data_IF_108408466163
#
_entry.id   IF_108408466163
#
_cell.length_a   1.000
_cell.length_b   1.000
_cell.length_c   1.000
_cell.angle_alpha   90.00
_cell.angle_beta   90.00
_cell.angle_gamma   90.00
#
_symmetry.space_group_name_H-M   'P 1'
#
loop_
_entity.id
_entity.type
_entity.pdbx_description
1 polymer ?
#
# COMPACT_ATOMS: atom_id res chain seq x y z
N UNK A 1 36.14 0.11 -0.52
CA UNK A 1 35.64 -0.12 1.03
C UNK A 1 33.96 0.08 0.93
N UNK A 2 33.74 -0.89 1.06
CA UNK A 2 32.00 -0.77 1.02
C UNK A 2 31.51 -0.14 2.63
N UNK A 3 30.91 0.85 2.08
CA UNK A 3 30.33 1.13 3.45
C UNK A 3 29.53 0.21 4.60
N UNK A 4 29.77 -0.26 6.08
CA UNK A 4 29.31 -1.00 6.33
C UNK A 4 27.66 0.06 7.03
N UNK A 5 26.90 -0.67 6.30
CA UNK A 5 25.00 -0.61 6.69
C UNK A 5 25.38 -0.79 8.01
N UNK A 6 25.54 0.64 9.21
CA UNK A 6 25.29 0.44 10.25
C UNK A 6 24.05 0.43 11.30
N UNK A 7 23.29 -0.96 11.07
CA UNK A 7 22.27 -1.85 11.69
C UNK A 7 20.93 -1.02 10.95
N UNK A 8 20.46 -1.79 10.84
CA UNK A 8 18.50 -0.97 10.13
C UNK A 8 17.76 -0.64 11.35
N UNK A 9 16.93 0.69 11.40
CA UNK A 9 16.17 1.24 12.32
C UNK A 9 15.64 0.08 12.81
N UNK A 10 15.41 0.14 14.65
CA UNK A 10 14.86 -0.90 15.81
C UNK A 10 13.37 -1.26 15.18
N UNK A 11 12.46 -0.82 14.42
CA UNK A 11 11.30 -1.15 13.58
C UNK A 11 11.45 -2.08 12.13
N UNK A 12 12.13 -2.41 11.66
CA UNK A 12 12.60 -3.00 10.67
C UNK A 12 12.51 -4.09 11.26
N UNK A 13 11.58 -5.06 11.17
CA UNK A 13 11.57 -6.42 11.29
C UNK A 13 12.97 -6.51 10.51
N UNK A 14 13.55 -7.70 11.17
CA UNK A 14 14.86 -8.48 10.67
C UNK A 14 14.29 -9.21 8.85
N UNK A 15 13.64 -9.15 8.36
CA UNK A 15 12.91 -9.95 7.29
C UNK A 15 13.91 -9.88 6.22
N UNK A 16 15.07 -9.00 5.99
CA UNK A 16 15.20 -8.79 4.23
C UNK A 16 16.52 -9.79 4.05
N UNK A 17 17.17 -10.63 4.91
CA UNK A 17 18.27 -11.48 5.16
C UNK A 17 17.91 -13.10 5.48
N UNK A 18 17.54 -13.26 4.67
CA UNK A 18 17.51 -14.94 4.34
C UNK A 18 19.01 -15.44 4.56
N UNK A 19 18.88 -15.91 5.68
CA UNK A 19 20.39 -17.19 5.88
C UNK A 19 20.13 -18.11 5.83
N UNK A 20 20.09 -18.53 4.29
CA UNK A 20 20.72 -20.25 3.55
C UNK A 20 21.19 -20.94 4.92
N UNK A 21 22.30 -20.32 5.19
CA UNK A 21 23.18 -20.96 6.41
C UNK A 21 23.76 -19.67 7.01
N UNK A 22 24.22 -20.23 8.16
CA UNK A 22 24.87 -19.04 9.08
C UNK A 22 26.25 -18.49 7.71
N UNK A 23 26.14 -16.87 7.94
CA UNK A 23 26.98 -16.56 7.05
C UNK A 23 26.75 -16.25 5.70
N UNK A 24 26.06 -16.54 4.97
CA UNK A 24 25.92 -16.34 3.55
C UNK A 24 24.26 -15.67 3.17
N UNK A 25 24.50 -14.29 3.13
CA UNK A 25 23.28 -13.55 2.63
C UNK A 25 23.54 -13.91 1.02
N UNK A 26 22.32 -14.39 0.78
CA UNK A 26 22.11 -14.44 -1.50
C UNK A 26 21.49 -13.14 -1.25
N UNK A 27 21.68 -11.93 -2.28
CA UNK A 27 20.64 -10.81 -3.04
C UNK A 27 19.53 -11.38 -3.19
N UNK A 28 18.80 -10.89 -3.14
CA UNK A 28 17.36 -11.16 -4.32
C UNK A 28 17.30 -10.45 -5.31
N UNK A 29 16.70 -11.62 -6.05
CA UNK A 29 16.61 -11.43 -7.68
C UNK A 29 15.16 -12.11 -7.80
N UNK A 30 15.24 -12.60 -9.18
CA UNK A 30 14.15 -13.63 -9.51
C UNK A 30 14.30 -14.67 -9.90
N UNK A 31 15.54 -15.33 -9.25
CA UNK A 31 15.98 -16.80 -8.85
C UNK A 31 16.19 -16.83 -7.48
N UNK A 32 15.77 -15.94 -6.76
CA UNK A 32 16.03 -15.74 -4.99
C UNK A 32 14.72 -14.79 -4.97
N UNK A 33 13.71 -15.14 -4.61
CA UNK A 33 13.10 -13.63 -4.52
C UNK A 33 13.11 -13.69 -2.90
N UNK A 34 12.23 -12.58 -2.72
CA UNK A 34 12.27 -11.78 -1.27
C UNK A 34 11.20 -12.85 -0.46
N UNK A 35 11.45 -13.39 0.69
CA UNK A 35 10.19 -14.39 1.25
C UNK A 35 8.96 -13.70 1.58
N UNK A 36 9.00 -12.88 1.37
CA UNK A 36 7.48 -11.97 1.40
C UNK A 36 6.03 -12.60 0.74
N UNK A 37 4.98 -12.84 1.30
CA UNK A 37 3.94 -13.17 0.50
C UNK A 37 3.37 -12.64 -0.48
N UNK A 38 3.47 -11.09 -0.88
CA UNK A 38 2.95 -10.21 -1.71
C UNK A 38 4.00 -9.51 -2.08
N UNK A 39 4.29 -9.32 -3.52
CA UNK A 39 4.88 -8.68 -4.61
C UNK A 39 4.87 -7.05 -3.66
N UNK A 40 5.98 -5.92 -3.82
CA UNK A 40 6.10 -4.79 -3.46
C UNK A 40 5.66 -4.42 -4.51
N UNK A 41 4.38 -2.86 -4.53
CA UNK A 41 3.84 -1.72 -5.10
C UNK A 41 4.96 -1.53 -5.97
N UNK A 42 4.95 -1.54 -7.30
CA UNK A 42 5.49 -1.06 -8.29
C UNK A 42 5.38 0.13 -8.99
N UNK A 43 3.99 0.47 -8.94
CA UNK A 43 3.10 1.86 -9.69
C UNK A 43 2.05 2.34 -8.77
N UNK A 44 2.32 3.49 -8.83
CA UNK A 44 1.35 4.42 -8.12
C UNK A 44 0.47 5.43 -9.35
N UNK A 45 -1.06 5.20 -9.08
CA UNK A 45 -1.92 6.16 -9.88
C UNK A 45 -2.89 6.76 -9.20
N UNK A 46 -3.09 8.23 -9.45
CA UNK A 46 -4.39 8.59 -8.87
C UNK A 46 -5.64 8.41 -8.92
N UNK A 47 -6.20 8.16 -7.81
CA UNK A 47 -7.98 7.69 -7.85
C UNK A 47 -8.19 9.31 -7.97
N UNK A 48 -9.49 9.08 -8.94
CA UNK A 48 -9.91 10.43 -8.61
C UNK A 48 -11.41 10.29 -8.27
N UNK A 49 -12.23 9.94 -7.04
CA UNK A 49 -13.58 10.02 -6.54
C UNK A 49 -14.83 10.30 -7.32
N UNK A 50 -15.99 9.96 -7.49
CA UNK A 50 -17.13 9.90 -8.72
C UNK A 50 -16.56 9.73 -9.99
N UNK A 51 -15.41 9.11 -10.53
CA UNK A 51 -15.30 8.19 -11.64
C UNK A 51 -15.05 6.89 -11.54
N UNK A 52 -14.90 6.46 -12.81
CA UNK A 52 -14.81 4.83 -12.69
C UNK A 52 -13.22 4.53 -12.90
N UNK A 53 -12.99 3.57 -11.99
CA UNK A 53 -11.42 3.27 -11.52
C UNK A 53 -10.72 1.73 -12.10
N UNK A 54 -10.16 1.84 -12.90
CA UNK A 54 -9.48 0.61 -13.04
C UNK A 54 -8.62 -0.01 -11.77
N UNK A 55 -9.05 -1.04 -11.65
CA UNK A 55 -9.09 -1.79 -9.93
C UNK A 55 -7.44 -1.73 -9.60
N UNK A 56 -6.51 -1.39 -8.75
CA UNK A 56 -5.26 -1.37 -8.40
C UNK A 56 -5.68 -3.15 -7.65
N UNK A 57 -4.30 -3.23 -6.57
CA UNK A 57 -3.80 -4.16 -5.46
C UNK A 57 -4.31 -3.62 -4.85
N UNK A 58 -4.03 -2.11 -3.99
CA UNK A 58 -4.67 -1.40 -3.03
C UNK A 58 -4.70 0.05 -3.16
N UNK A 59 -5.71 0.54 -2.10
CA UNK A 59 -6.22 1.98 -2.07
C UNK A 59 -5.19 2.30 -1.10
N UNK A 60 -4.37 3.86 -1.13
CA UNK A 60 -3.91 4.32 0.00
C UNK A 60 -4.67 5.79 -0.12
N UNK A 61 -5.28 6.35 0.96
CA UNK A 61 -5.90 7.92 1.29
C UNK A 61 -5.25 8.47 1.95
N UNK A 62 -4.24 9.37 1.87
CA UNK A 62 -3.94 10.21 2.67
C UNK A 62 -4.61 11.54 3.12
N UNK A 63 -5.11 12.11 4.42
CA UNK A 63 -6.16 12.70 4.99
C UNK A 63 -5.87 13.50 5.72
N UNK A 64 -6.09 15.31 5.35
CA UNK A 64 -5.95 16.20 6.39
C UNK A 64 -7.35 16.75 7.53
N UNK A 65 -7.98 16.10 7.18
CA UNK A 65 -9.24 16.60 8.27
C UNK A 65 -10.02 15.08 8.32
N UNK A 66 -11.42 15.16 8.56
CA UNK A 66 -12.12 14.47 8.62
C UNK A 66 -12.97 14.21 8.01
N UNK A 67 -13.39 12.96 7.28
CA UNK A 67 -15.05 13.03 6.09
C UNK A 67 -15.12 11.42 5.84
N UNK A 68 -16.26 11.19 5.11
CA UNK A 68 -16.39 10.06 4.69
C UNK A 68 -16.59 9.62 3.35
N UNK A 69 -16.19 8.39 2.68
CA UNK A 69 -16.20 7.97 1.47
C UNK A 69 -17.39 6.55 1.23
N UNK A 70 -17.45 6.15 0.31
CA UNK A 70 -18.12 4.95 0.04
C UNK A 70 -17.00 4.17 -1.07
N UNK A 71 -16.48 3.15 -0.28
CA UNK A 71 -15.80 2.31 -1.24
C UNK A 71 -16.60 1.55 -2.10
N UNK A 72 -16.45 0.92 -3.37
CA UNK A 72 -16.67 -0.32 -4.31
C UNK A 72 -15.53 -0.87 -4.86
N UNK A 73 -15.66 -2.47 -4.25
CA UNK A 73 -14.42 -3.32 -4.63
C UNK A 73 -14.52 -4.03 -5.63
N UNK A 74 -13.90 -4.14 -6.51
CA UNK A 74 -13.97 -5.12 -7.70
C UNK A 74 -14.80 -6.71 -7.60
N UNK A 75 -15.08 -6.99 -6.23
CA UNK A 75 -15.78 -7.96 -6.23
C UNK A 75 -17.41 -7.63 -6.11
N UNK A 76 -17.87 -6.46 -6.17
CA UNK A 76 -19.42 -6.03 -6.40
C UNK A 76 -19.69 -5.47 -4.30
N UNK A 77 -18.81 -5.53 -3.70
CA UNK A 77 -19.01 -5.04 -2.75
C UNK A 77 -18.43 -3.89 -2.14
N UNK A 78 -19.64 -3.06 -0.84
CA UNK A 78 -19.17 -1.96 -1.09
C UNK A 78 -18.94 -1.44 0.72
N UNK A 79 -17.87 -0.39 1.23
CA UNK A 79 -17.55 0.00 2.31
C UNK A 79 -17.93 1.39 2.78
N UNK A 80 -18.39 1.82 3.25
CA UNK A 80 -18.45 2.77 3.94
C UNK A 80 -17.35 3.34 4.98
N UNK A 81 -16.31 4.33 4.52
CA UNK A 81 -15.22 4.19 5.44
C UNK A 81 -15.23 5.71 5.87
N UNK A 82 -15.21 5.90 6.91
CA UNK A 82 -14.92 7.55 7.95
C UNK A 82 -13.08 7.78 7.51
N UNK A 83 -13.07 8.15 6.89
CA UNK A 83 -11.54 9.12 6.61
C UNK A 83 -11.31 10.03 8.16
N UNK A 84 -9.68 10.14 8.84
CA UNK A 84 -9.27 10.79 9.38
C UNK A 84 -8.06 11.34 9.22
N UNK A 85 -7.53 12.36 9.93
CA UNK A 85 -6.22 12.77 9.68
C UNK A 85 -4.84 11.92 9.48
N UNK A 86 -4.41 11.57 8.67
CA UNK A 86 -3.42 10.11 8.55
C UNK A 86 -3.22 10.04 7.59
N UNK A 87 -2.66 8.81 6.94
CA UNK A 87 -2.71 8.01 6.37
C UNK A 87 -3.16 7.13 6.68
N UNK A 88 -3.60 6.15 5.69
CA UNK A 88 -4.43 4.92 5.62
C UNK A 88 -4.13 3.77 4.32
N UNK A 89 -4.06 2.80 4.38
CA UNK A 89 -3.80 1.73 3.17
C UNK A 89 -4.62 0.11 3.32
N UNK A 90 -5.60 0.21 2.31
CA UNK A 90 -6.27 -0.74 2.54
C UNK A 90 -6.17 -1.71 1.17
N UNK A 91 -5.58 -3.15 1.37
CA UNK A 91 -5.06 -4.02 0.79
C UNK A 91 -6.21 -4.29 0.05
N UNK A 92 -6.80 -4.05 -0.64
CA UNK A 92 -8.54 -4.32 -1.54
C UNK A 92 -8.14 -3.66 -2.90
N UNK A 93 -8.91 -4.55 -3.89
CA UNK A 93 -9.29 -4.34 -5.06
C UNK A 93 -10.48 -3.07 -5.01
N UNK A 94 -9.87 -1.95 -5.60
CA UNK A 94 -10.97 -0.82 -5.28
C UNK A 94 -11.68 -0.26 -6.84
N UNK A 95 -12.69 -0.40 -7.00
CA UNK A 95 -13.66 -0.16 -8.28
C UNK A 95 -14.19 1.34 -8.68
N UNK A 96 -14.50 1.76 -7.64
CA UNK A 96 -14.77 3.06 -7.60
C UNK A 96 -14.44 3.72 -6.18
N UNK A 97 -14.97 4.53 -6.26
CA UNK A 97 -15.06 6.11 -4.68
C UNK A 97 -15.51 6.78 -4.92
N UNK A 98 -16.68 6.21 -4.09
CA UNK A 98 -17.84 7.76 -4.10
C UNK A 98 -17.60 8.82 -2.98
N UNK A 99 -17.29 10.07 -2.96
CA UNK A 99 -17.15 11.15 -2.37
C UNK A 99 -18.27 11.51 -1.47
N UNK A 100 -18.62 11.38 -0.44
CA UNK A 100 -19.05 12.17 0.49
C UNK A 100 -18.67 13.05 1.56
N UNK A 101 -19.82 13.36 2.76
CA UNK A 101 -18.89 14.94 3.39
C UNK A 101 -17.50 14.99 3.76
N UNK A 102 -16.56 15.58 3.67
CA UNK A 102 -15.06 16.04 4.11
C UNK A 102 -14.56 15.38 3.25
N UNK A 103 -14.80 14.52 1.96
CA UNK A 103 -13.41 13.83 0.98
C UNK A 103 -12.68 14.32 0.55
N UNK A 104 -12.95 15.93 0.39
CA UNK A 104 -12.36 16.57 -0.50
C UNK A 104 -10.93 16.89 0.10
N UNK A 105 -10.86 16.55 1.00
CA UNK A 105 -9.69 16.85 2.14
C UNK A 105 -8.61 15.57 2.43
N UNK A 106 -9.26 14.67 1.70
CA UNK A 106 -8.25 13.03 0.98
C UNK A 106 -7.58 12.97 -0.08
N UNK A 107 -6.90 13.16 -0.47
CA UNK A 107 -6.13 12.22 -1.85
C UNK A 107 -5.88 10.69 -1.72
N UNK A 108 -6.50 10.17 -2.90
CA UNK A 108 -6.60 8.54 -3.28
C UNK A 108 -5.99 8.45 -4.26
N UNK A 109 -5.24 7.35 -3.87
CA UNK A 109 -4.16 6.52 -4.76
C UNK A 109 -4.22 5.28 -5.01
N UNK A 110 -4.23 4.69 -6.09
CA UNK A 110 -4.08 3.55 -6.57
C UNK A 110 -3.04 2.57 -6.29
N UNK A 111 -2.46 1.38 -5.76
CA UNK A 111 -1.12 0.76 -5.97
C UNK A 111 -1.22 -0.84 -6.42
N UNK A 112 -0.30 -1.11 -7.16
CA UNK A 112 -0.03 -2.61 -7.77
C UNK A 112 1.09 -2.91 -7.69
#
# INVERSE_FOLDING_TARGET
>A
MIPSIASPARYVTQTAIAFAKAGSARPVDDENPLPIGEVSYSHARAAIPDTALDPGRALMIVATGSGQVLIELANGGTVALPVTAGVTLLPFAVAAITALDGAERAVFTLLD
#
